data_IF_479174349668
#
_entry.id   IF_479174349668
#
_cell.length_a   1.000
_cell.length_b   1.000
_cell.length_c   1.000
_cell.angle_alpha   90.00
_cell.angle_beta   90.00
_cell.angle_gamma   90.00
#
_symmetry.space_group_name_H-M   'P 1'
#
loop_
_entity.id
_entity.type
_entity.pdbx_description
1 polymer ?
#
# COMPACT_ATOMS: atom_id res chain seq x y z
N UNK A 1 -7.41 -4.23 27.03
CA UNK A 1 -6.86 -3.89 24.99
C UNK A 1 -6.14 -4.28 24.77
N UNK A 2 -5.18 -5.13 24.31
CA UNK A 2 -3.42 -4.91 23.53
C UNK A 2 -3.10 -3.85 23.10
N UNK A 3 -1.88 -3.45 23.30
CA UNK A 3 -1.23 -2.17 22.41
C UNK A 3 -1.31 -2.56 21.23
N UNK A 4 -1.60 -1.75 20.11
CA UNK A 4 -0.96 -2.34 18.37
C UNK A 4 0.07 -2.57 18.31
N UNK A 5 1.51 -2.39 19.01
CA UNK A 5 2.81 -2.69 19.12
C UNK A 5 3.06 -4.28 19.28
N UNK A 6 2.06 -4.44 20.40
CA UNK A 6 1.95 -6.15 21.02
C UNK A 6 0.95 -7.01 20.18
N UNK A 7 0.25 -6.08 19.40
CA UNK A 7 -0.76 -6.98 18.39
C UNK A 7 -0.29 -7.09 17.24
N UNK A 8 0.58 -5.78 16.72
CA UNK A 8 1.74 -6.28 15.31
C UNK A 8 2.77 -7.20 15.86
N UNK A 9 3.56 -6.83 17.11
CA UNK A 9 4.38 -7.97 16.85
C UNK A 9 3.62 -9.68 16.78
N UNK A 10 2.22 -9.72 17.19
CA UNK A 10 1.95 -10.87 17.24
C UNK A 10 1.62 -11.94 15.82
N UNK A 11 1.19 -10.74 15.24
CA UNK A 11 1.01 -10.78 13.80
C UNK A 11 1.94 -11.12 13.02
N UNK A 12 2.88 -10.04 13.28
CA UNK A 12 4.29 -10.49 12.40
C UNK A 12 4.91 -11.98 12.31
N UNK A 13 4.85 -12.35 13.88
CA UNK A 13 5.71 -13.68 14.17
C UNK A 13 4.47 -14.57 13.33
N UNK A 14 3.45 -14.59 13.42
CA UNK A 14 2.12 -15.67 12.59
C UNK A 14 2.32 -15.45 11.15
N UNK A 15 2.72 -14.44 10.74
CA UNK A 15 2.60 -14.54 8.87
C UNK A 15 4.74 -13.99 8.72
N UNK A 16 5.44 -14.34 9.64
CA UNK A 16 6.83 -14.24 9.64
C UNK A 16 7.17 -14.92 7.61
N UNK A 17 7.22 -15.98 7.43
CA UNK A 17 6.86 -16.21 5.92
C UNK A 17 6.69 -15.76 4.83
N UNK A 18 5.69 -14.94 5.08
CA UNK A 18 5.14 -14.25 3.64
C UNK A 18 5.77 -12.73 3.94
N UNK A 19 5.91 -12.06 5.15
CA UNK A 19 6.85 -11.47 5.65
C UNK A 19 7.81 -11.45 4.89
N UNK A 20 8.73 -12.42 4.97
CA UNK A 20 10.18 -13.04 4.68
C UNK A 20 10.29 -12.88 2.98
N UNK A 21 9.03 -13.52 2.37
CA UNK A 21 8.77 -13.60 1.06
C UNK A 21 8.68 -12.12 0.50
N UNK A 22 7.94 -11.12 1.33
CA UNK A 22 8.25 -9.67 1.03
C UNK A 22 9.67 -9.11 0.82
N UNK A 23 10.27 -9.21 1.95
CA UNK A 23 11.67 -8.95 2.05
C UNK A 23 12.38 -9.64 0.61
N UNK A 24 12.47 -11.04 0.71
CA UNK A 24 12.79 -11.30 -0.50
C UNK A 24 12.79 -11.06 -1.95
N UNK A 25 11.70 -10.48 -2.30
CA UNK A 25 11.35 -10.18 -3.72
C UNK A 25 11.68 -8.49 -3.25
N UNK A 26 12.22 -7.83 -2.19
CA UNK A 26 12.73 -6.48 -2.18
C UNK A 26 14.17 -6.72 -2.80
N UNK A 27 14.91 -8.01 -2.43
CA UNK A 27 15.99 -7.88 -2.70
C UNK A 27 16.55 -8.89 -4.50
N UNK A 28 15.12 -9.54 -4.17
CA UNK A 28 15.21 -10.37 -6.02
C UNK A 28 15.29 -9.29 -6.89
N UNK A 29 14.10 -8.03 -6.81
CA UNK A 29 14.32 -7.09 -7.43
C UNK A 29 14.73 -5.94 -7.74
N UNK A 30 15.84 -5.89 -6.73
CA UNK A 30 16.75 -5.24 -6.97
C UNK A 30 18.10 -5.42 -7.53
N UNK A 31 18.33 -7.01 -7.22
CA UNK A 31 19.07 -8.16 -7.93
C UNK A 31 19.24 -7.96 -9.70
N UNK A 32 17.88 -8.50 -9.57
CA UNK A 32 17.11 -8.17 -10.89
C UNK A 32 17.53 -6.78 -11.56
N UNK A 33 17.16 -5.45 -11.06
CA UNK A 33 17.41 -4.42 -11.48
C UNK A 33 18.74 -3.71 -11.96
N UNK A 34 19.66 -4.22 -11.06
CA UNK A 34 20.89 -4.38 -11.29
C UNK A 34 21.84 -5.34 -12.69
N UNK A 35 20.97 -6.46 -12.53
CA UNK A 35 21.81 -7.31 -13.58
C UNK A 35 21.26 -7.65 -15.09
N UNK A 36 20.19 -7.11 -14.64
CA UNK A 36 18.80 -7.36 -15.70
C UNK A 36 18.49 -6.53 -16.79
N UNK A 37 17.20 -5.98 -15.75
CA UNK A 37 15.98 -5.11 -16.09
C UNK A 37 15.33 -4.52 -15.16
N UNK A 38 15.71 -3.22 -15.39
CA UNK A 38 14.60 -1.89 -14.09
C UNK A 38 13.13 -2.04 -13.89
N UNK A 39 12.54 -3.04 -14.56
CA UNK A 39 11.39 -3.33 -14.82
C UNK A 39 10.41 -4.39 -14.06
N UNK A 40 11.21 -5.16 -12.91
CA UNK A 40 10.91 -5.88 -12.12
C UNK A 40 10.39 -4.57 -10.53
N UNK A 41 10.90 -3.43 -10.77
CA UNK A 41 10.64 -2.35 -9.24
C UNK A 41 9.18 -2.06 -9.78
N UNK A 42 8.42 -2.38 -11.12
CA UNK A 42 7.02 -1.94 -11.28
C UNK A 42 6.42 -2.80 -10.17
N UNK A 43 6.45 -4.22 -10.20
CA UNK A 43 5.81 -5.19 -9.41
C UNK A 43 5.87 -5.27 -8.34
N UNK A 44 6.62 -4.15 -7.28
CA UNK A 44 6.59 -4.20 -5.98
C UNK A 44 4.98 -3.18 -5.26
N UNK A 45 4.60 -2.36 -6.44
CA UNK A 45 3.74 -1.52 -5.90
C UNK A 45 2.13 -2.47 -6.24
N UNK A 46 2.06 -3.55 -6.81
CA UNK A 46 1.36 -4.51 -7.22
C UNK A 46 1.51 -5.47 -6.56
N UNK A 47 2.45 -5.67 -5.88
CA UNK A 47 2.46 -6.64 -4.41
C UNK A 47 2.28 -6.15 -3.57
N UNK A 48 2.13 -4.95 -3.09
CA UNK A 48 1.74 -4.30 -2.13
C UNK A 48 -0.01 -4.25 -2.02
N UNK A 49 -0.56 -4.02 -3.43
CA UNK A 49 -2.03 -3.69 -3.53
C UNK A 49 -2.38 -5.09 -3.53
N UNK A 50 -1.81 -5.82 -2.96
CA UNK A 50 -2.22 -7.72 -2.97
C UNK A 50 -2.31 -7.72 -1.72
N UNK A 51 -1.80 -7.05 -0.71
CA UNK A 51 -1.35 -7.24 0.66
C UNK A 51 -2.25 -7.40 1.20
N UNK A 52 -4.04 -6.92 1.30
CA UNK A 52 -5.09 -7.10 2.05
C UNK A 52 -5.74 -8.48 1.84
N UNK A 53 -5.42 -8.66 0.21
CA UNK A 53 -5.85 -10.38 -0.09
C UNK A 53 -5.31 -11.29 0.73
N UNK A 54 -3.78 -11.43 0.59
CA UNK A 54 -2.67 -12.18 1.01
C UNK A 54 -2.88 -12.49 2.13
N UNK A 55 -3.68 -11.75 3.50
CA UNK A 55 -3.32 -11.70 4.69
C UNK A 55 -4.65 -11.76 4.96
N UNK A 56 -5.91 -11.44 4.52
CA UNK A 56 -6.98 -11.93 4.81
C UNK A 56 -7.29 -13.13 4.09
N UNK A 57 -6.76 -13.73 2.86
CA UNK A 57 -6.89 -15.35 2.67
C UNK A 57 -6.25 -16.16 4.03
N UNK A 58 -5.17 -16.12 4.31
CA UNK A 58 -4.40 -16.47 5.34
C UNK A 58 -5.42 -16.75 7.15
N UNK A 59 -6.43 -16.39 6.95
CA UNK A 59 -7.39 -16.58 7.84
C UNK A 59 -7.97 -17.97 7.47
N UNK A 60 -7.16 -19.06 8.28
CA UNK A 60 -7.83 -20.13 8.31
C UNK A 60 -7.91 -20.23 10.04
N UNK A 61 -9.45 -21.30 9.87
CA UNK A 61 -9.91 -21.89 11.24
C UNK A 61 -8.99 -22.13 12.77
N UNK A 62 -7.73 -22.76 12.35
CA UNK A 62 -6.81 -23.35 12.91
C UNK A 62 -5.91 -21.88 13.44
N UNK A 63 -5.63 -21.53 12.56
CA UNK A 63 -4.71 -19.63 13.23
C UNK A 63 -6.07 -19.08 13.47
N UNK A 64 -7.50 -18.83 13.77
CA UNK A 64 -8.34 -18.37 14.54
C UNK A 64 -8.19 -19.00 16.02
N UNK A 65 -7.71 -20.26 15.93
CA UNK A 65 -7.80 -21.12 17.09
C UNK A 65 -6.56 -20.71 17.96
N UNK A 66 -5.68 -20.67 17.03
CA UNK A 66 -4.66 -20.15 17.97
C UNK A 66 -3.83 -18.59 18.40
N UNK A 67 -5.36 -17.81 17.51
CA UNK A 67 -5.03 -16.47 18.51
C UNK A 67 -6.02 -16.23 19.37
N UNK A 68 -6.98 -17.09 19.66
CA UNK A 68 -8.20 -17.06 20.43
C UNK A 68 -7.26 -17.74 21.78
N UNK A 69 -6.16 -18.44 21.46
CA UNK A 69 -5.65 -18.93 22.54
C UNK A 69 -4.60 -18.23 23.01
N UNK A 70 -4.28 -16.79 22.36
CA UNK A 70 -3.33 -16.17 22.63
C UNK A 70 -3.97 -14.66 23.51
N UNK A 71 -5.45 -14.36 23.17
CA UNK A 71 -6.34 -13.65 24.12
C UNK A 71 -6.43 -12.65 23.13
N UNK A 72 -6.40 -12.99 21.66
CA UNK A 72 -6.76 -11.60 20.52
C UNK A 72 -7.80 -11.45 20.56
N UNK A 73 -8.02 -10.35 20.91
CA UNK A 73 -9.65 -9.84 20.34
C UNK A 73 -9.57 -9.78 18.57
N UNK A 74 -10.58 -9.96 18.29
CA UNK A 74 -11.00 -9.96 16.57
C UNK A 74 -10.62 -8.59 16.67
N UNK A 75 -10.98 -7.10 17.28
CA UNK A 75 -10.55 -6.20 16.83
C UNK A 75 -9.27 -5.68 17.15
N UNK A 76 -8.28 -6.18 17.88
CA UNK A 76 -6.88 -6.00 17.80
C UNK A 76 -6.46 -6.96 16.84
N UNK A 77 -6.73 -7.64 16.50
CA UNK A 77 -6.09 -8.55 15.19
C UNK A 77 -6.55 -7.77 13.79
N UNK A 78 -7.67 -7.07 13.37
CA UNK A 78 -8.07 -5.85 12.73
C UNK A 78 -6.31 -4.72 12.35
N UNK A 79 -6.60 -4.15 14.16
CA UNK A 79 -5.33 -3.19 14.10
C UNK A 79 -4.01 -3.66 13.97
N UNK A 80 -3.76 -5.18 14.05
CA UNK A 80 -2.58 -5.44 14.32
C UNK A 80 -2.11 -5.99 12.65
N UNK A 81 -2.83 -6.28 11.64
CA UNK A 81 -3.17 -6.72 10.19
C UNK A 81 -2.81 -5.16 9.66
N UNK A 82 -3.75 -4.65 9.98
CA UNK A 82 -3.35 -3.32 9.34
C UNK A 82 -2.29 -2.33 9.46
N UNK A 83 -1.40 -2.17 10.75
CA UNK A 83 -0.39 -1.78 10.95
C UNK A 83 1.24 -2.46 10.32
N UNK A 84 1.06 -4.23 10.12
CA UNK A 84 1.71 -5.09 8.99
C UNK A 84 1.72 -4.89 8.02
N UNK A 85 0.47 -4.83 7.48
CA UNK A 85 0.42 -4.56 5.81
C UNK A 85 0.83 -2.69 5.80
N UNK A 86 0.54 -2.25 6.70
CA UNK A 86 1.50 -0.81 6.24
C UNK A 86 3.07 -0.99 6.40
N UNK A 87 3.43 -1.52 7.48
CA UNK A 87 4.89 -1.78 7.70
C UNK A 87 5.57 -1.99 6.18
N UNK A 88 4.73 -3.33 5.53
CA UNK A 88 4.96 -4.34 4.72
C UNK A 88 4.68 -3.04 2.98
N UNK A 89 3.74 -1.97 3.20
CA UNK A 89 3.65 -1.18 2.02
C UNK A 89 4.81 -0.51 2.10
N UNK A 90 5.24 -0.08 3.32
CA UNK A 90 6.50 1.08 3.03
C UNK A 90 7.70 0.82 3.11
N UNK A 91 7.98 -0.89 3.41
CA UNK A 91 9.55 -1.34 3.15
C UNK A 91 8.97 -1.49 1.38
N UNK A 92 8.08 -1.84 0.35
CA UNK A 92 8.01 -1.63 -1.02
C UNK A 92 8.26 -0.32 -1.42
N UNK A 93 7.15 0.62 -1.01
CA UNK A 93 8.02 2.00 -1.23
C UNK A 93 8.98 2.86 -1.06
N UNK A 94 9.87 2.66 0.20
CA UNK A 94 11.63 2.89 0.13
C UNK A 94 11.99 1.70 -0.87
N UNK A 95 11.96 0.60 -1.19
CA UNK A 95 12.70 -0.17 -2.22
C UNK A 95 12.95 0.38 -3.57
N UNK A 96 11.82 0.14 -3.94
CA UNK A 96 10.99 1.39 -5.06
C UNK A 96 11.86 2.57 -5.10
N UNK A 97 11.76 3.78 -4.04
CA UNK A 97 12.52 4.89 -4.13
C UNK A 97 13.73 4.93 -4.15
N UNK A 98 14.66 4.25 -3.40
CA UNK A 98 16.08 4.06 -3.15
C UNK A 98 16.57 3.73 -4.35
N UNK A 99 15.92 2.56 -5.33
CA UNK A 99 16.38 2.38 -6.35
C UNK A 99 16.54 3.40 -7.59
N UNK A 100 15.67 4.46 -7.86
CA UNK A 100 15.74 5.68 -8.23
C UNK A 100 16.68 6.55 -7.92
N UNK A 101 17.40 6.45 -6.73
CA UNK A 101 18.45 7.18 -6.22
C UNK A 101 19.62 6.48 -6.52
N UNK A 102 19.57 5.05 -6.56
CA UNK A 102 20.81 4.31 -6.59
C UNK A 102 21.24 4.07 -8.41
N UNK A 103 20.37 4.03 -8.97
CA UNK A 103 20.87 3.28 -10.52
C UNK A 103 21.45 4.81 -11.37
N UNK A 104 21.14 6.00 -10.91
CA UNK A 104 22.12 7.06 -11.71
C UNK A 104 23.50 6.99 -10.66
N UNK A 105 23.61 6.68 -9.73
CA UNK A 105 24.99 6.49 -9.19
C UNK A 105 25.93 5.29 -9.85
N UNK A 106 25.12 4.61 -10.26
CA UNK A 106 25.85 3.42 -10.76
C UNK A 106 26.14 3.58 -12.51
N UNK A 107 25.23 4.60 -13.10
CA UNK A 107 25.10 4.82 -14.49
C UNK A 107 24.57 3.57 -15.23
N UNK A 108 23.26 3.42 -14.28
CA UNK A 108 22.50 2.12 -15.01
C UNK A 108 21.45 3.39 -15.97
N UNK A 109 21.58 2.48 -17.03
CA UNK A 109 19.84 3.63 -17.90
C UNK A 109 18.65 2.45 -17.08
N UNK A 110 18.30 3.85 -16.30
CA UNK A 110 16.66 3.83 -16.23
C UNK A 110 15.91 3.48 -16.96
N UNK A 111 15.05 2.88 -17.34
CA UNK A 111 13.80 2.90 -18.88
C UNK A 111 13.01 3.56 -17.99
N UNK A 112 12.43 4.75 -17.28
CA UNK A 112 11.38 5.25 -16.97
C UNK A 112 10.17 5.44 -18.18
N UNK A 113 9.49 4.59 -17.66
CA UNK A 113 8.42 4.24 -18.94
C UNK A 113 7.10 5.31 -18.08
N UNK A 114 6.45 6.00 -18.84
CA UNK A 114 4.89 6.85 -18.10
C UNK A 114 4.00 5.51 -18.14
N UNK A 115 3.97 5.20 -16.84
CA UNK A 115 2.73 4.27 -16.60
C UNK A 115 2.01 4.82 -15.27
N UNK A 116 1.06 3.57 -15.22
CA UNK A 116 -0.07 4.51 -13.88
C UNK A 116 0.37 4.51 -12.40
N UNK A 117 1.83 4.07 -12.27
CA UNK A 117 2.11 3.92 -10.96
C UNK A 117 3.78 4.30 -10.72
N UNK A 118 4.29 4.79 -11.62
CA UNK A 118 5.28 5.29 -11.07
C UNK A 118 5.58 6.00 -12.24
N UNK A 119 5.94 7.92 -12.40
CA UNK A 119 6.05 8.68 -13.61
C UNK A 119 7.27 9.64 -12.68
N UNK A 120 8.98 9.22 -13.15
CA UNK A 120 10.10 10.21 -13.30
C UNK A 120 9.89 10.91 -14.13
N UNK A 121 9.03 11.45 -15.15
CA UNK A 121 9.41 12.24 -16.15
C UNK A 121 8.63 13.76 -15.76
N UNK A 122 9.76 14.46 -14.99
CA UNK A 122 9.85 15.66 -14.54
C UNK A 122 10.09 16.76 -15.60
N UNK A 123 9.73 18.19 -15.50
CA UNK A 123 10.63 19.14 -16.26
C UNK A 123 12.01 19.09 -15.83
N UNK A 124 12.96 19.49 -16.96
CA UNK A 124 14.35 19.63 -16.69
C UNK A 124 15.11 20.30 -15.89
N UNK A 125 15.21 20.57 -14.80
CA UNK A 125 15.80 21.46 -13.71
C UNK A 125 15.34 21.64 -12.38
N UNK A 126 14.57 20.08 -12.04
CA UNK A 126 13.42 20.03 -11.09
C UNK A 126 14.69 18.61 -9.84
N UNK A 127 14.77 18.93 -8.70
CA UNK A 127 15.68 17.98 -7.84
C UNK A 127 15.29 16.35 -8.23
N UNK A 128 16.24 15.75 -8.27
CA UNK A 128 15.43 14.29 -9.07
C UNK A 128 14.94 13.86 -7.18
N UNK A 129 15.70 14.34 -5.84
CA UNK A 129 14.98 13.78 -4.81
C UNK A 129 13.57 14.26 -4.91
N UNK A 130 13.44 15.92 -5.10
CA UNK A 130 11.41 15.94 -5.15
C UNK A 130 10.57 15.07 -6.17
N UNK A 131 11.27 14.81 -7.25
CA UNK A 131 10.76 13.93 -8.02
C UNK A 131 10.12 12.44 -7.60
N UNK A 132 11.16 11.67 -7.04
CA UNK A 132 11.25 10.44 -6.48
C UNK A 132 10.09 10.62 -4.61
N UNK A 133 10.11 11.97 -4.40
CA UNK A 133 9.09 11.98 -2.85
C UNK A 133 7.88 12.16 -4.02
N UNK A 134 7.39 12.95 -5.30
CA UNK A 134 6.40 13.41 -5.35
C UNK A 134 5.98 11.70 -5.94
N UNK A 135 6.61 10.96 -6.93
CA UNK A 135 6.12 9.94 -7.23
C UNK A 135 5.98 8.45 -6.16
N UNK A 136 6.62 8.55 -5.07
CA UNK A 136 6.29 8.22 -3.87
C UNK A 136 5.13 8.31 -3.01
N UNK A 137 5.26 9.59 -3.42
CA UNK A 137 3.49 10.11 -2.37
C UNK A 137 2.09 9.79 -3.35
N UNK A 138 2.21 9.77 -4.20
CA UNK A 138 1.54 9.39 -5.57
C UNK A 138 1.14 8.19 -5.61
N UNK A 139 2.20 6.77 -5.29
CA UNK A 139 2.12 5.25 -5.00
C UNK A 139 1.42 5.22 -4.07
N UNK A 140 2.29 5.37 -2.93
CA UNK A 140 1.16 5.72 -1.55
C UNK A 140 -0.43 5.90 -1.22
N UNK A 141 -0.73 7.41 -1.76
CA UNK A 141 -1.81 7.95 -2.27
C UNK A 141 -2.93 6.26 -3.08
N UNK A 142 -2.12 5.76 -3.97
CA UNK A 142 -3.19 5.14 -5.27
C UNK A 142 -3.13 4.13 -3.69
N UNK A 143 -2.50 3.11 -2.86
CA UNK A 143 -2.38 1.98 -2.47
C UNK A 143 -3.55 2.38 -1.40
N UNK A 144 -3.08 3.86 -0.76
CA UNK A 144 -4.32 4.27 0.63
C UNK A 144 -6.13 3.52 -0.17
N UNK A 145 -6.45 4.25 -1.32
CA UNK A 145 -7.21 4.17 -1.57
C UNK A 145 -7.70 2.59 -1.97
N UNK A 146 -7.17 1.79 -2.89
CA UNK A 146 -6.76 0.13 -2.42
C UNK A 146 -7.42 0.02 -1.83
N UNK A 147 -6.50 -0.16 -0.13
CA UNK A 147 -6.61 -0.48 0.67
C UNK A 147 -8.36 -0.18 1.37
N UNK A 148 -8.64 1.51 1.37
CA UNK A 148 -9.96 1.88 1.42
C UNK A 148 -10.83 0.91 0.93
N UNK A 149 -10.76 0.66 -0.50
CA UNK A 149 -11.59 -0.43 -0.87
C UNK A 149 -11.74 -1.64 -0.49
N UNK A 150 -10.52 -1.78 -0.65
CA UNK A 150 -10.57 -3.73 -0.72
C UNK A 150 -10.78 -3.90 0.71
N UNK A 151 -10.19 -3.40 1.58
CA UNK A 151 -9.59 -3.38 3.36
C UNK A 151 -10.73 -4.48 4.08
N UNK A 152 -12.44 -3.42 3.67
CA UNK A 152 -13.58 -3.86 4.42
C UNK A 152 -13.60 -5.15 4.09
N UNK A 153 -13.98 -5.82 2.87
CA UNK A 153 -14.50 -7.12 2.09
C UNK A 153 -12.95 -8.05 2.79
N UNK A 154 -11.88 -7.65 3.08
CA UNK A 154 -11.02 -8.72 3.43
C UNK A 154 -10.78 -8.77 4.66
N UNK A 155 -11.39 -7.92 5.60
CA UNK A 155 -11.13 -7.54 6.74
C UNK A 155 -12.77 -8.44 7.33
N UNK A 156 -13.86 -8.77 6.83
CA UNK A 156 -14.94 -9.00 7.54
C UNK A 156 -15.53 -9.73 6.89
N UNK A 157 -15.28 -10.41 5.38
CA UNK A 157 -15.37 -11.83 4.80
C UNK A 157 -14.53 -12.51 4.49
N UNK A 158 -14.24 -13.46 4.29
CA UNK A 158 -13.37 -14.37 3.56
C UNK A 158 -12.74 -14.24 2.31
N UNK A 159 -11.95 -13.93 1.79
CA UNK A 159 -11.66 -13.46 0.66
C UNK A 159 -11.97 -14.33 -1.01
N UNK A 160 -12.70 -14.32 -1.18
CA UNK A 160 -12.31 -14.67 -2.75
C UNK A 160 -11.03 -14.19 -3.62
N UNK A 161 -11.40 -15.34 -4.78
CA UNK A 161 -10.32 -15.11 -5.72
C UNK A 161 -10.21 -13.73 -6.68
N UNK A 162 -11.70 -13.30 -7.08
CA UNK A 162 -12.04 -12.35 -7.17
C UNK A 162 -11.31 -11.35 -6.65
N UNK A 163 -11.26 -10.89 -5.15
CA UNK A 163 -10.98 -9.81 -4.89
C UNK A 163 -9.49 -9.89 -4.96
N UNK A 164 -8.34 -10.66 -5.54
CA UNK A 164 -6.80 -10.07 -5.92
C UNK A 164 -7.17 -9.59 -7.04
N UNK A 165 -7.90 -9.97 -8.21
CA UNK A 165 -8.38 -9.01 -9.36
C UNK A 165 -8.64 -7.67 -9.05
N UNK A 166 -9.57 -7.86 -8.35
CA UNK A 166 -10.35 -6.32 -7.41
C UNK A 166 -9.69 -5.59 -7.00
N UNK A 167 -8.54 -6.27 -6.57
CA UNK A 167 -7.01 -4.96 -5.73
C UNK A 167 -6.60 -4.40 -6.85
N UNK A 168 -5.88 -5.79 -7.88
CA UNK A 168 -5.15 -5.41 -9.21
C UNK A 168 -6.73 -3.58 -9.96
N UNK A 169 -7.52 -4.22 -10.04
CA UNK A 169 -8.21 -3.20 -11.07
C UNK A 169 -8.09 -1.80 -10.40
N UNK A 170 -8.83 -2.01 -9.02
CA UNK A 170 -8.83 -0.28 -8.21
C UNK A 170 -7.71 0.23 -7.59
N UNK A 171 -6.48 -0.49 -7.95
CA UNK A 171 -5.00 -0.05 -8.25
C UNK A 171 -4.44 0.66 -9.10
N UNK A 172 -5.31 0.46 -10.63
CA UNK A 172 -5.32 0.43 -11.78
C UNK A 172 -5.90 2.00 -11.97
N UNK A 173 -7.39 1.60 -11.57
CA UNK A 173 -8.37 2.77 -11.75
C UNK A 173 -7.69 3.93 -11.09
N UNK A 174 -7.57 3.79 -9.81
CA UNK A 174 -6.69 5.10 -8.83
C UNK A 174 -5.52 5.24 -9.00
N UNK A 175 -4.96 4.49 -9.85
CA UNK A 175 -4.03 5.05 -10.56
C UNK A 175 -4.21 6.51 -11.91
N UNK A 176 -5.03 5.75 -12.65
CA UNK A 176 -5.43 5.99 -13.85
C UNK A 176 -6.33 7.44 -13.21
N UNK A 177 -6.90 7.30 -12.42
CA UNK A 177 -7.87 8.59 -11.96
C UNK A 177 -6.94 9.37 -11.74
N UNK A 178 -5.84 9.42 -10.41
CA UNK A 178 -4.88 10.17 -9.68
C UNK A 178 -3.99 10.96 -10.89
N UNK A 179 -3.99 10.25 -12.54
CA UNK A 179 -3.12 10.86 -13.21
C UNK A 179 -4.03 11.49 -13.87
N UNK A 180 -4.93 11.77 -13.97
CA UNK A 180 -6.28 12.37 -14.69
C UNK A 180 -6.76 13.89 -13.95
N UNK A 181 -6.86 13.30 -12.93
CA UNK A 181 -7.36 14.25 -11.62
C UNK A 181 -6.22 15.34 -11.44
N UNK A 182 -4.84 14.84 -11.29
CA UNK A 182 -4.15 15.66 -10.46
C UNK A 182 -3.02 15.79 -11.87
N UNK A 183 -3.00 15.08 -12.60
CA UNK A 183 -1.79 14.99 -13.29
C UNK A 183 -2.12 15.94 -15.03
N UNK A 184 -3.24 15.85 -15.58
CA UNK A 184 -3.42 16.46 -16.30
C UNK A 184 -3.99 17.99 -16.36
N UNK A 185 -4.21 18.92 -15.16
CA UNK A 185 -4.87 20.04 -15.19
C UNK A 185 -3.53 21.06 -14.97
N UNK A 186 -2.46 20.29 -14.45
CA UNK A 186 -1.47 20.73 -13.60
C UNK A 186 -0.50 20.29 -15.10
N UNK A 187 -0.39 20.03 -15.74
CA UNK A 187 0.27 19.59 -17.09
C UNK A 187 -0.37 20.56 -18.30
N UNK A 188 -1.57 20.70 -18.34
CA UNK A 188 -2.18 22.47 -18.90
C UNK A 188 -1.78 23.67 -18.36
N UNK A 189 -0.80 23.68 -17.02
CA UNK A 189 -0.61 24.71 -16.40
C UNK A 189 1.06 25.08 -16.85
N UNK A 190 1.22 24.08 -17.36
CA UNK A 190 2.85 24.29 -17.95
C UNK A 190 3.32 25.20 -19.30
N UNK A 191 2.30 25.01 -19.61
CA UNK A 191 2.15 26.23 -20.78
C UNK A 191 2.41 27.50 -20.42
N UNK A 192 2.31 28.10 -19.34
CA UNK A 192 2.57 29.41 -17.75
C UNK A 192 4.51 29.43 -17.69
N UNK A 193 5.02 28.72 -18.42
CA UNK A 193 6.86 29.52 -17.88
C UNK A 193 7.30 28.89 -17.30
N UNK A 194 6.98 28.33 -15.95
CA UNK A 194 7.84 27.59 -15.07
C UNK A 194 7.06 26.09 -14.64
N UNK A 195 7.85 25.19 -15.11
CA UNK A 195 6.93 23.86 -15.05
C UNK A 195 7.47 23.24 -13.19
N UNK A 196 8.17 24.24 -12.73
CA UNK A 196 8.22 23.72 -10.71
C UNK A 196 7.03 23.81 -10.04
N UNK A 197 6.48 24.84 -10.34
CA UNK A 197 5.49 25.25 -9.44
C UNK A 197 3.68 23.99 -9.65
N UNK A 198 3.80 24.13 -11.00
CA UNK A 198 2.52 22.39 -10.80
C UNK A 198 3.10 21.41 -9.78
N UNK A 199 4.10 20.95 -10.33
CA UNK A 199 5.16 19.48 -9.71
C UNK A 199 4.57 19.73 -8.12
N UNK A 200 4.92 21.30 -7.45
CA UNK A 200 4.92 21.44 -5.62
C UNK A 200 3.55 21.64 -5.84
N UNK A 201 2.64 21.93 -6.45
CA UNK A 201 1.13 22.01 -5.94
C UNK A 201 1.16 21.01 -6.21
N UNK A 202 1.27 20.12 -7.57
CA UNK A 202 0.62 18.54 -6.86
C UNK A 202 1.33 17.70 -6.15
N UNK A 203 2.26 17.48 -5.23
CA UNK A 203 3.12 16.81 -4.06
C UNK A 203 2.43 17.16 -3.18
N UNK A 204 2.17 19.07 -2.75
CA UNK A 204 1.48 19.52 -1.78
C UNK A 204 -0.02 19.05 -1.72
N UNK A 205 -0.86 18.45 -2.52
CA UNK A 205 -1.93 18.36 -2.78
C UNK A 205 -2.18 16.46 -2.49
N UNK A 206 -1.18 15.75 -3.25
CA UNK A 206 -1.10 14.36 -2.98
C UNK A 206 -1.36 14.13 -1.33
N UNK A 207 -0.12 14.81 -0.75
CA UNK A 207 0.19 14.91 0.67
C UNK A 207 -1.02 14.57 1.50
N UNK A 208 -1.82 16.34 1.07
CA UNK A 208 -2.92 16.72 1.95
C UNK A 208 -4.06 15.87 1.63
N UNK A 209 -4.27 15.20 0.72
CA UNK A 209 -5.65 14.31 0.13
C UNK A 209 -5.12 12.99 0.65
N UNK A 210 -3.70 12.74 0.45
CA UNK A 210 -3.19 11.27 1.45
C UNK A 210 -3.56 11.30 2.88
N UNK A 211 -3.37 12.50 3.91
CA UNK A 211 -3.77 12.35 5.32
C UNK A 211 -5.14 12.88 5.49
N UNK A 212 -5.80 12.76 4.74
CA UNK A 212 -7.17 12.63 4.84
C UNK A 212 -7.68 11.54 4.66
N UNK A 213 -6.73 10.76 3.59
CA UNK A 213 -7.18 9.25 3.34
C UNK A 213 -7.12 8.50 4.33
N UNK A 214 -5.73 8.64 5.17
CA UNK A 214 -5.15 7.96 6.48
C UNK A 214 -6.45 8.22 7.20
N UNK A 215 -6.88 9.24 7.35
CA UNK A 215 -7.90 9.43 8.49
C UNK A 215 -9.03 8.90 8.23
N UNK A 216 -9.63 8.78 7.10
CA UNK A 216 -10.70 7.97 6.61
C UNK A 216 -10.43 6.21 6.96
N UNK A 217 -9.09 6.01 6.77
CA UNK A 217 -8.61 4.47 6.60
C UNK A 217 -8.88 4.30 8.27
N UNK A 218 -8.44 5.01 8.96
CA UNK A 218 -8.55 5.07 11.00
C UNK A 218 -9.70 5.00 11.06
N UNK A 219 -10.82 5.72 10.49
CA UNK A 219 -12.61 5.72 10.74
C UNK A 219 -12.66 4.14 10.61
N UNK A 220 -12.44 3.95 8.88
CA UNK A 220 -12.95 2.38 8.36
C UNK A 220 -12.61 1.53 9.48
N UNK A 221 -11.14 1.69 9.89
CA UNK A 221 -10.83 0.40 10.43
C UNK A 221 -11.54 0.38 12.29
N UNK A 222 -12.32 1.12 12.65
CA UNK A 222 -12.48 1.41 13.92
C UNK A 222 -14.27 0.88 13.53
N UNK A 223 -14.63 1.09 12.79
CA UNK A 223 -16.30 0.67 12.32
C UNK A 223 -15.83 -0.80 12.01
N UNK A 224 -14.57 -1.14 11.17
CA UNK A 224 -14.87 -2.61 10.95
C UNK A 224 -14.69 -3.70 12.04
N UNK A 225 -13.71 -2.83 13.32
CA UNK A 225 -13.65 -3.69 14.01
C UNK A 225 -15.12 -3.82 15.31
N UNK A 226 -16.01 -2.90 15.37
CA UNK A 226 -17.02 -2.56 15.81
C UNK A 226 -18.56 -3.49 15.24
N UNK A 227 -17.89 -3.68 13.83
CA UNK A 227 -18.63 -4.63 13.27
C UNK A 227 -18.44 -5.97 13.67
N UNK A 228 -17.23 -6.72 13.74
CA UNK A 228 -16.20 -7.98 14.58
C UNK A 228 -16.82 -8.04 15.52
N UNK A 229 -17.02 -7.14 16.42
CA UNK A 229 -17.02 -7.49 17.79
C UNK A 229 -18.77 -7.82 18.41
N UNK A 230 -19.62 -6.46 17.89
CA UNK A 230 -20.88 -6.87 17.57
C UNK A 230 -21.56 -8.06 16.54
N UNK A 231 -21.12 -8.57 15.74
CA UNK A 231 -21.32 -10.25 14.86
C UNK A 231 -21.09 -11.40 15.89
N UNK A 232 -19.78 -11.06 17.16
CA UNK A 232 -19.88 -11.91 18.00
C UNK A 232 -20.45 -11.63 19.15
N UNK A 233 -21.02 -11.31 19.79
CA UNK A 233 -21.70 -10.84 20.67
C UNK A 233 -23.15 -11.50 20.47
N UNK A 234 -23.20 -11.10 19.30
CA UNK A 234 -24.96 -11.77 18.67
C UNK A 234 -24.96 -13.46 18.64
N UNK A 235 -23.79 -14.16 18.13
CA UNK A 235 -23.72 -15.34 17.78
C UNK A 235 -23.74 -16.05 19.46
N UNK A 236 -23.17 -15.31 20.32
CA UNK A 236 -23.13 -15.46 21.70
C UNK A 236 -24.70 -15.83 22.27
N UNK A 237 -24.97 -14.83 22.23
CA UNK A 237 -26.60 -15.05 22.26
C UNK A 237 -27.48 -15.98 21.82
N UNK A 238 -26.95 -16.30 20.33
CA UNK A 238 -28.16 -17.53 19.68
C UNK A 238 -27.64 -18.51 19.95
N UNK A 239 -26.30 -18.86 20.48
CA UNK A 239 -25.98 -20.39 21.19
C UNK A 239 -25.98 -20.34 22.81
N UNK A 240 -26.59 -19.64 23.25
CA UNK A 240 -26.84 -19.79 24.57
C UNK A 240 -28.47 -19.89 24.76
#
# INVERSE_FOLDING_TARGET
MISTRRALVMEARLNSGRFGLTMALCVLSVVVAVVITDGLMTVLPFWAALAWYRYGRADTIERAELRASLGLSRADRVRGRVALIGVETMVLLLTSALWLLIAPALDLRTTVRPGATFTLSGPPGLSEILLVLVGTGQAAFVLLLTAIVVGGDCTTHRPARSMAVLSIIVYLGAGLLSAMLVGLPLSMLELSGSPAVPSLVMGAGVIVVGAVLLLVLRRRVRAWSDVLDSGAATRMRAAA
#
